data_IF_799367162595
#
_entry.id   IF_799367162595
#
_cell.length_a   1.000
_cell.length_b   1.000
_cell.length_c   1.000
_cell.angle_alpha   90.00
_cell.angle_beta   90.00
_cell.angle_gamma   90.00
#
_symmetry.space_group_name_H-M   'P 1'
#
loop_
_entity.id
_entity.type
_entity.pdbx_description
1 polymer ?
#
# COMPACT_ATOMS: atom_id res chain seq x y z
N UNK A 1 1.88 17.25 38.09
CA UNK A 1 1.83 17.96 36.21
C UNK A 1 1.61 17.08 35.40
N UNK A 2 -0.24 16.70 35.15
CA UNK A 2 -0.01 15.17 34.25
C UNK A 2 -0.37 15.35 32.95
N UNK A 3 1.10 14.88 32.65
CA UNK A 3 1.16 15.34 31.03
C UNK A 3 1.90 13.84 30.09
N UNK A 4 1.23 12.72 30.79
CA UNK A 4 1.38 11.52 29.46
C UNK A 4 0.43 11.44 28.87
N UNK A 5 -0.95 11.82 29.43
CA UNK A 5 -2.07 11.52 27.98
C UNK A 5 -2.30 12.53 26.72
N UNK A 6 -1.46 13.56 26.55
CA UNK A 6 -1.69 14.27 25.57
C UNK A 6 -0.15 14.03 24.52
N UNK A 7 0.94 13.54 25.11
CA UNK A 7 2.16 12.99 24.56
C UNK A 7 1.73 11.70 23.75
N UNK A 8 1.15 10.72 24.11
CA UNK A 8 0.10 9.61 23.65
C UNK A 8 -0.39 9.53 22.93
N UNK A 9 -2.07 10.73 23.04
CA UNK A 9 -3.02 11.01 21.72
C UNK A 9 -2.01 11.46 20.71
N UNK A 10 -1.10 12.22 20.90
CA UNK A 10 -0.33 12.98 19.81
C UNK A 10 0.17 12.11 19.06
N UNK A 11 0.89 11.08 19.36
CA UNK A 11 1.89 9.61 18.49
C UNK A 11 0.94 8.68 18.11
N UNK A 12 -0.38 8.26 18.56
CA UNK A 12 -1.65 7.74 18.21
C UNK A 12 -2.02 8.45 16.33
N UNK A 13 -2.33 9.85 17.02
CA UNK A 13 -2.69 10.07 15.19
C UNK A 13 -1.80 10.64 14.98
N UNK A 14 -0.51 10.52 14.92
CA UNK A 14 0.99 10.54 14.04
C UNK A 14 0.86 9.66 13.17
N UNK A 15 0.65 8.44 14.24
CA UNK A 15 0.83 6.85 13.55
C UNK A 15 -1.09 6.84 12.65
N UNK A 16 -2.10 7.28 13.40
CA UNK A 16 -3.12 7.16 12.04
C UNK A 16 -2.70 7.83 10.87
N UNK A 17 -1.89 8.94 10.58
CA UNK A 17 -2.19 9.70 9.89
C UNK A 17 -0.43 9.37 8.61
N UNK A 18 0.23 8.50 9.50
CA UNK A 18 1.11 7.66 8.42
C UNK A 18 0.41 6.38 7.76
N UNK A 19 -0.14 5.61 8.83
CA UNK A 19 -1.07 4.60 8.22
C UNK A 19 -2.26 5.64 7.46
N UNK A 20 -2.86 6.37 7.24
CA UNK A 20 -3.56 6.78 5.57
C UNK A 20 -2.95 6.95 4.80
N UNK A 21 -1.70 7.57 4.87
CA UNK A 21 -0.58 8.39 3.88
C UNK A 21 0.07 6.90 2.98
N UNK A 22 0.45 5.84 3.61
CA UNK A 22 0.71 4.59 3.38
C UNK A 22 -0.68 3.86 2.45
N UNK A 23 -1.85 3.67 3.31
CA UNK A 23 -2.80 3.24 2.38
C UNK A 23 -3.02 4.17 0.81
N UNK A 24 -2.92 5.38 1.30
CA UNK A 24 -3.36 5.96 -0.10
C UNK A 24 -2.13 5.61 -1.37
N UNK A 25 -0.72 5.98 -0.74
CA UNK A 25 0.04 5.23 -1.64
C UNK A 25 -0.17 3.63 -1.71
N UNK A 26 -0.20 2.60 -1.10
CA UNK A 26 -0.62 1.22 -1.85
C UNK A 26 -1.89 1.45 -2.89
N UNK A 27 -2.97 2.10 -2.22
CA UNK A 27 -3.75 2.28 -3.49
C UNK A 27 -3.29 2.81 -5.08
N UNK A 28 -2.28 4.19 -4.88
CA UNK A 28 -1.66 4.16 -6.30
C UNK A 28 -1.07 2.99 -6.70
N UNK A 29 -0.60 2.35 -5.65
CA UNK A 29 0.70 1.47 -6.66
C UNK A 29 -0.72 -0.13 -6.78
N UNK A 30 -1.30 -0.15 -6.42
CA UNK A 30 -2.49 -0.87 -6.79
C UNK A 30 -3.15 -0.48 -8.58
N UNK A 31 -3.62 0.59 -8.43
CA UNK A 31 -4.19 1.40 -9.36
C UNK A 31 -3.02 1.25 -10.43
N UNK A 32 -1.90 1.18 -10.41
CA UNK A 32 -0.23 1.06 -11.60
C UNK A 32 -0.78 -0.38 -11.80
N UNK A 33 -0.53 -1.30 -11.18
CA UNK A 33 0.13 -3.11 -11.35
C UNK A 33 -1.74 -3.49 -12.07
N UNK A 34 -2.52 -2.39 -11.92
CA UNK A 34 -3.78 -3.05 -12.30
C UNK A 34 -3.74 -2.38 -14.16
N UNK A 35 -3.17 -1.35 -14.43
CA UNK A 35 -3.01 -0.53 -15.29
C UNK A 35 -1.78 -1.31 -16.15
N UNK A 36 -0.90 -1.97 -15.61
CA UNK A 36 0.18 -2.85 -16.44
C UNK A 36 -0.42 -3.70 -17.12
N UNK A 37 -0.82 -4.95 -15.88
CA UNK A 37 -1.69 -5.90 -16.58
C UNK A 37 -2.94 -6.05 -17.10
N UNK A 38 -3.53 -4.74 -17.54
CA UNK A 38 -4.58 -4.38 -18.26
C UNK A 38 -3.77 -3.86 -20.15
N UNK A 39 -2.71 -3.90 -19.94
CA UNK A 39 -1.73 -3.62 -21.16
C UNK A 39 -1.02 -4.37 -21.51
N UNK A 40 -0.41 -5.33 -20.42
CA UNK A 40 0.11 -6.63 -20.73
C UNK A 40 -1.14 -7.76 -21.41
N UNK A 41 -2.12 -7.83 -20.94
CA UNK A 41 -3.66 -8.58 -21.47
C UNK A 41 -3.55 -7.46 -23.04
N UNK A 42 -3.66 -6.80 -22.64
CA UNK A 42 -4.43 -6.00 -24.75
C UNK A 42 -3.08 -6.37 -25.26
N UNK A 43 -2.12 -6.23 -25.18
CA UNK A 43 -0.73 -6.34 -25.97
C UNK A 43 -0.34 -8.09 -25.78
N UNK A 44 -0.98 -9.39 -25.48
CA UNK A 44 -0.56 -10.11 -25.19
C UNK A 44 0.59 -10.33 -24.63
N UNK A 45 1.55 -9.03 -24.05
CA UNK A 45 3.47 -9.10 -23.29
C UNK A 45 3.63 -9.97 -21.96
N UNK A 46 3.80 -11.21 -22.74
CA UNK A 46 3.92 -12.14 -21.40
C UNK A 46 4.77 -11.16 -19.89
N UNK A 47 5.97 -10.60 -20.68
CA UNK A 47 6.88 -10.17 -19.51
C UNK A 47 6.24 -8.88 -18.78
N UNK A 48 5.11 -7.99 -19.46
CA UNK A 48 4.08 -7.21 -18.32
C UNK A 48 3.04 -7.82 -17.88
N UNK A 49 2.59 -8.75 -18.11
CA UNK A 49 1.72 -9.56 -17.15
C UNK A 49 2.84 -10.46 -16.08
N UNK A 50 3.63 -10.63 -16.12
CA UNK A 50 4.58 -11.38 -15.43
C UNK A 50 4.91 -10.40 -14.54
N UNK A 51 5.68 -9.21 -14.84
CA UNK A 51 5.77 -8.13 -13.77
C UNK A 51 4.38 -7.66 -12.95
N UNK A 52 3.45 -7.71 -13.82
CA UNK A 52 2.43 -7.32 -13.00
C UNK A 52 1.74 -8.12 -11.86
N UNK A 53 1.92 -9.57 -12.11
CA UNK A 53 1.66 -10.54 -11.03
C UNK A 53 2.78 -10.47 -9.84
N UNK A 54 4.11 -10.42 -10.00
CA UNK A 54 5.26 -11.01 -9.24
C UNK A 54 5.05 -9.03 -8.19
N UNK A 55 4.85 -7.63 -8.98
CA UNK A 55 4.52 -6.60 -8.27
C UNK A 55 3.01 -6.50 -7.15
N UNK A 56 2.38 -7.24 -7.86
CA UNK A 56 0.99 -7.30 -7.29
C UNK A 56 0.87 -8.50 -5.87
N UNK A 57 1.73 -9.00 -6.06
CA UNK A 57 2.04 -10.03 -5.25
C UNK A 57 3.13 -9.63 -4.08
N UNK A 58 3.41 -8.86 -3.89
CA UNK A 58 4.26 -8.16 -3.03
C UNK A 58 3.76 -7.07 -2.82
N UNK A 59 2.79 -6.41 -3.07
CA UNK A 59 1.90 -4.95 -2.76
C UNK A 59 0.86 -5.44 -1.89
N UNK A 60 0.69 -6.80 -1.90
CA UNK A 60 -0.71 -7.44 -1.35
C UNK A 60 0.11 -8.08 0.22
N UNK A 61 1.39 -8.54 -0.03
CA UNK A 61 1.93 -9.00 1.37
C UNK A 61 1.94 -8.15 2.30
N UNK A 62 2.71 -6.93 1.56
CA UNK A 62 2.89 -5.40 2.48
C UNK A 62 2.12 -5.16 3.06
N UNK A 63 1.11 -4.99 2.38
CA UNK A 63 -0.62 -4.27 2.93
C UNK A 63 -1.08 -4.72 3.85
N UNK A 64 -1.28 -6.75 3.64
CA UNK A 64 -1.57 -7.34 4.77
C UNK A 64 -0.49 -7.14 5.88
N UNK A 65 0.61 -6.65 6.16
CA UNK A 65 1.38 -6.90 7.27
C UNK A 65 1.47 -5.67 7.95
N UNK A 66 1.22 -4.25 6.69
CA UNK A 66 0.80 -3.03 6.83
C UNK A 66 -0.59 -3.04 7.98
N UNK A 67 -1.67 -3.64 7.93
CA UNK A 67 -3.07 -3.83 7.75
C UNK A 67 -3.17 -4.62 9.23
N UNK A 68 -2.33 -5.35 9.63
CA UNK A 68 -2.07 -5.99 10.95
C UNK A 68 -1.73 -5.51 12.18
N UNK A 69 -0.51 -4.66 11.66
CA UNK A 69 0.23 -4.53 12.61
C UNK A 69 0.48 -2.59 13.19
#
# INVERSE_FOLDING_TARGET
VTTPESTASSEAEVKAADLLTFKIGMAIIAAVIVVMATVGALTASAPLLIASGVTGSIAAFVGTYTGIN
#
